data_IF_527735408187
#
_entry.id   IF_527735408187
#
_cell.length_a   1.000
_cell.length_b   1.000
_cell.length_c   1.000
_cell.angle_alpha   90.00
_cell.angle_beta   90.00
_cell.angle_gamma   90.00
#
_symmetry.space_group_name_H-M   'P 1'
#
loop_
_entity.id
_entity.type
_entity.pdbx_description
1 polymer ?
#
# COMPACT_ATOMS: atom_id res chain seq x y z
N UNK A 1 -26.95 -31.00 -3.68
CA UNK A 1 -25.78 -30.20 -3.51
C UNK A 1 -25.51 -29.35 -5.38
N UNK A 2 -25.64 -28.35 -4.98
CA UNK A 2 -25.49 -27.42 -5.97
C UNK A 2 -24.52 -27.24 -6.11
N UNK A 3 -23.68 -27.35 -7.02
CA UNK A 3 -22.60 -27.11 -7.53
C UNK A 3 -22.69 -25.54 -8.05
N UNK A 4 -22.16 -24.57 -6.57
CA UNK A 4 -22.29 -22.89 -7.01
C UNK A 4 -21.02 -22.62 -8.70
N UNK A 5 -21.75 -22.76 -9.30
CA UNK A 5 -20.99 -22.07 -10.42
C UNK A 5 -21.20 -20.60 -10.41
N UNK A 6 -19.79 -20.40 -10.24
CA UNK A 6 -19.46 -19.02 -9.69
C UNK A 6 -19.33 -18.19 -10.77
N UNK A 7 -19.95 -17.83 -11.92
CA UNK A 7 -20.22 -16.96 -12.94
C UNK A 7 -19.86 -15.32 -12.23
N UNK A 8 -18.42 -15.35 -11.79
CA UNK A 8 -17.71 -13.67 -12.29
C UNK A 8 -17.06 -13.73 -13.05
N UNK A 9 -17.43 -12.07 -13.75
CA UNK A 9 -16.57 -12.33 -15.26
C UNK A 9 -15.36 -11.95 -14.52
N UNK A 10 -14.47 -12.63 -15.50
CA UNK A 10 -13.05 -13.04 -15.10
C UNK A 10 -12.06 -11.98 -15.39
N UNK A 11 -12.80 -10.85 -14.27
CA UNK A 11 -12.63 -9.13 -14.41
C UNK A 11 -10.79 -8.96 -14.45
N UNK A 12 -10.13 -8.87 -14.96
CA UNK A 12 -8.73 -7.82 -14.54
C UNK A 12 -8.96 -6.41 -14.96
N UNK A 13 -9.63 -5.93 -14.12
CA UNK A 13 -10.15 -4.48 -14.04
C UNK A 13 -9.02 -3.84 -14.32
N UNK A 14 -8.01 -3.90 -13.20
CA UNK A 14 -7.07 -2.39 -13.22
C UNK A 14 -6.02 -3.20 -14.48
N UNK A 15 -6.20 -4.09 -15.22
CA UNK A 15 -5.33 -3.65 -16.78
C UNK A 15 -6.09 -3.77 -17.80
N UNK A 16 -5.55 -3.24 -19.32
CA UNK A 16 -6.32 -3.01 -20.11
C UNK A 16 -5.61 -3.58 -21.17
N UNK A 17 -6.05 -3.99 -22.48
CA UNK A 17 -5.38 -4.48 -23.96
C UNK A 17 -4.97 -3.27 -24.71
N UNK A 18 -5.70 -1.58 -24.41
CA UNK A 18 -5.06 -1.30 -25.65
C UNK A 18 -4.19 0.35 -24.51
N UNK A 19 -4.87 0.00 -23.30
CA UNK A 19 -3.55 1.19 -22.87
C UNK A 19 -2.87 0.91 -21.51
N UNK A 20 -1.99 1.50 -21.09
CA UNK A 20 -1.20 0.74 -19.69
C UNK A 20 -1.77 0.60 -18.50
N UNK A 21 -3.08 0.27 -18.03
CA UNK A 21 -4.16 -0.29 -17.08
C UNK A 21 -4.56 1.10 -16.34
N UNK A 22 -5.08 1.11 -14.79
CA UNK A 22 -5.27 2.51 -14.05
C UNK A 22 -3.81 2.62 -13.60
N UNK A 23 -2.43 2.96 -13.84
CA UNK A 23 -1.77 3.63 -13.39
C UNK A 23 -1.09 4.74 -14.32
N UNK A 24 -0.39 5.28 -13.34
CA UNK A 24 0.38 6.69 -13.93
C UNK A 24 1.61 6.65 -13.75
N UNK A 25 2.46 6.66 -14.75
CA UNK A 25 4.20 6.16 -14.57
C UNK A 25 4.57 4.89 -14.06
N UNK A 26 3.48 3.62 -13.99
CA UNK A 26 3.85 2.94 -13.41
C UNK A 26 3.20 2.88 -12.16
N UNK A 27 3.05 3.43 -11.21
CA UNK A 27 1.88 3.87 -10.17
C UNK A 27 0.77 3.68 -10.19
N UNK A 28 0.05 2.86 -9.08
CA UNK A 28 -1.15 3.02 -9.68
C UNK A 28 -1.97 3.93 -8.41
N UNK A 29 -3.17 4.08 -9.83
CA UNK A 29 -4.08 5.77 -9.74
C UNK A 29 -5.07 5.11 -8.78
N UNK A 30 -5.37 4.03 -8.36
CA UNK A 30 -6.92 2.91 -8.35
C UNK A 30 -6.80 2.87 -6.85
N UNK A 31 -6.67 1.42 -6.37
CA UNK A 31 -6.52 0.92 -4.73
C UNK A 31 -5.08 1.18 -4.25
N UNK A 32 -4.73 1.84 -3.19
CA UNK A 32 -3.54 1.33 -2.51
C UNK A 32 -3.11 0.09 -1.86
N UNK A 33 -3.53 -0.71 -1.72
CA UNK A 33 -3.84 -2.24 -1.07
C UNK A 33 -3.25 -3.16 -3.00
N UNK A 34 -3.46 -2.89 -3.88
CA UNK A 34 -3.34 -3.32 -5.01
C UNK A 34 -1.57 -2.84 -5.58
N UNK A 35 -0.81 -4.15 -5.56
CA UNK A 35 0.71 -3.50 -5.86
C UNK A 35 0.72 -2.67 -7.44
N UNK A 36 1.59 -1.64 -7.17
CA UNK A 36 1.83 -1.01 -8.78
C UNK A 36 2.42 -1.94 -9.52
N UNK A 37 2.32 -1.57 -10.71
CA UNK A 37 3.51 -2.27 -12.25
C UNK A 37 4.78 -1.81 -11.80
N UNK A 38 4.90 -0.57 -11.59
CA UNK A 38 6.41 -0.59 -11.12
C UNK A 38 7.42 -1.47 -10.33
N UNK A 39 6.59 -1.88 -9.42
CA UNK A 39 7.01 -3.06 -8.54
C UNK A 39 7.31 -4.59 -9.22
N UNK A 40 6.70 -4.91 -10.23
CA UNK A 40 7.16 -5.99 -11.17
C UNK A 40 8.96 -6.05 -11.87
N UNK A 41 9.19 -7.25 -11.25
CA UNK A 41 10.89 -7.32 -11.67
C UNK A 41 11.14 -8.01 -13.01
N UNK A 42 10.35 -8.42 -13.97
CA UNK A 42 10.09 -8.30 -15.27
C UNK A 42 9.89 -7.39 -15.97
N UNK A 43 9.63 -5.95 -15.93
CA UNK A 43 9.35 -4.90 -17.00
C UNK A 43 7.77 -5.04 -17.67
N UNK A 44 7.49 -6.04 -17.02
CA UNK A 44 5.38 -6.11 -17.12
C UNK A 44 4.71 -4.87 -16.35
N UNK A 45 4.37 -4.33 -17.21
CA UNK A 45 3.53 -3.08 -16.63
C UNK A 45 2.07 -3.11 -16.51
N UNK A 46 1.57 -4.55 -16.44
CA UNK A 46 0.52 -5.21 -16.21
C UNK A 46 0.22 -5.16 -14.48
N UNK A 47 -0.88 -4.73 -13.86
CA UNK A 47 -1.42 -5.47 -12.49
C UNK A 47 -1.31 -7.11 -12.20
N UNK A 48 0.00 -7.59 -11.34
CA UNK A 48 -0.03 -8.85 -11.68
C UNK A 48 -0.78 -9.36 -10.46
N UNK A 49 -1.32 -8.54 -9.41
CA UNK A 49 -1.86 -8.74 -8.07
C UNK A 49 -3.27 -8.07 -7.48
N UNK A 50 -4.03 -8.44 -8.87
CA UNK A 50 -5.15 -7.56 -8.67
C UNK A 50 -6.50 -8.60 -7.98
N UNK A 51 -6.41 -9.77 -7.95
CA UNK A 51 -6.91 -10.31 -7.32
C UNK A 51 -7.37 -10.57 -5.56
N UNK A 52 -7.20 -9.73 -4.96
CA UNK A 52 -6.46 -9.31 -3.66
C UNK A 52 -8.01 -9.47 -2.31
N UNK A 53 -7.04 -9.75 -1.08
CA UNK A 53 -8.07 -9.46 -0.01
C UNK A 53 -7.37 -9.15 1.07
N UNK A 54 -7.46 -7.71 1.26
CA UNK A 54 -6.64 -6.96 2.27
C UNK A 54 -7.48 -6.22 3.75
N UNK A 55 -7.05 -6.30 4.36
CA UNK A 55 -7.31 -5.59 5.94
C UNK A 55 -5.91 -4.23 5.99
N UNK A 56 -6.95 -3.17 6.10
CA UNK A 56 -6.17 -1.81 6.35
C UNK A 56 -6.27 -1.44 7.58
N UNK A 57 -5.86 -1.22 8.76
CA UNK A 57 -5.88 -0.38 9.99
C UNK A 57 -5.33 0.71 9.98
N UNK A 58 -5.64 1.61 10.99
CA UNK A 58 -4.74 3.13 10.94
C UNK A 58 -5.40 3.50 12.10
N UNK A 59 -4.55 3.73 12.84
CA UNK A 59 -4.78 4.93 14.28
C UNK A 59 -3.84 6.29 14.73
N UNK A 60 -4.12 7.30 15.00
CA UNK A 60 -3.82 8.09 15.10
C UNK A 60 -4.12 8.71 16.61
N UNK A 61 -3.38 9.95 17.53
CA UNK A 61 -3.77 10.44 18.79
C UNK A 61 -2.48 11.65 19.03
N UNK A 62 -3.08 12.37 19.76
CA UNK A 62 -2.28 13.59 20.80
C UNK A 62 -1.69 12.76 22.16
N UNK A 63 -0.13 12.72 21.86
CA UNK A 63 0.88 12.31 23.25
C UNK A 63 0.72 13.32 24.07
N UNK A 64 0.73 14.62 23.44
CA UNK A 64 0.39 16.00 24.54
C UNK A 64 0.19 17.26 23.41
N UNK A 65 0.13 18.01 23.93
CA UNK A 65 0.25 19.86 22.68
C UNK A 65 1.24 19.98 21.90
N UNK A 66 2.49 18.75 22.58
CA UNK A 66 3.58 19.01 21.21
C UNK A 66 3.52 18.07 20.40
N UNK A 67 3.12 16.66 20.56
CA UNK A 67 3.47 15.85 19.95
C UNK A 67 2.57 14.41 19.89
N UNK A 68 1.92 14.27 18.67
CA UNK A 68 1.39 13.66 17.58
C UNK A 68 1.95 12.26 17.10
N UNK A 69 0.90 11.12 16.88
CA UNK A 69 1.65 9.93 16.01
C UNK A 69 0.51 9.94 15.10
N UNK A 70 0.59 8.97 13.84
CA UNK A 70 -0.05 8.35 13.20
C UNK A 70 1.01 6.69 13.33
N UNK A 71 -0.17 5.61 13.37
CA UNK A 71 0.48 3.95 12.97
C UNK A 71 -0.97 3.44 12.26
N UNK A 72 0.11 2.95 11.44
CA UNK A 72 -0.62 2.02 10.34
C UNK A 72 -0.40 0.57 10.00
N UNK A 73 -1.21 -0.29 9.51
CA UNK A 73 -1.04 -1.89 9.38
C UNK A 73 -1.69 -2.11 8.39
N UNK A 74 -1.26 -3.13 7.61
CA UNK A 74 -1.80 -3.94 6.44
C UNK A 74 -1.40 -4.94 6.42
N UNK A 75 -2.35 -5.63 6.31
CA UNK A 75 -2.04 -7.31 5.66
C UNK A 75 -3.34 -7.37 4.49
N UNK A 76 -2.35 -8.32 3.46
CA UNK A 76 -2.60 -8.41 1.66
C UNK A 76 -2.74 -9.87 1.37
N UNK A 77 -3.26 -10.59 0.95
CA UNK A 77 -3.41 -11.75 0.48
C UNK A 77 -3.77 -11.53 -1.26
N UNK A 78 -2.94 -12.61 -2.08
CA UNK A 78 -3.06 -12.19 -3.32
C UNK A 78 -3.40 -13.32 -4.03
N UNK A 79 -4.16 -13.15 -5.27
CA UNK A 79 -4.16 -14.74 -6.18
C UNK A 79 -3.71 -14.43 -7.44
N UNK A 80 -3.45 -13.44 -7.71
CA UNK A 80 -2.66 -12.89 -9.25
C UNK A 80 -3.89 -12.44 -9.54
N UNK A 81 -3.96 -12.78 -11.16
CA UNK A 81 -5.30 -11.98 -11.74
C UNK A 81 -6.19 -13.06 -12.51
N UNK A 82 -7.46 -13.08 -12.43
CA UNK A 82 -8.56 -14.11 -13.22
C UNK A 82 -7.25 -15.09 -14.40
N UNK A 83 -6.63 -14.82 -15.49
CA UNK A 83 -6.11 -14.74 -16.78
C UNK A 83 -4.91 -15.73 -15.73
N UNK A 84 -4.22 -15.30 -15.05
CA UNK A 84 -2.76 -15.43 -14.90
C UNK A 84 -2.99 -16.18 -12.98
N UNK A 85 -3.35 -17.12 -12.54
CA UNK A 85 -3.67 -17.48 -11.08
C UNK A 85 -2.42 -17.76 -10.57
N UNK A 86 -2.10 -17.29 -9.67
CA UNK A 86 -0.74 -17.59 -8.47
C UNK A 86 -1.25 -19.38 -8.06
N UNK A 87 -0.44 -19.83 -7.92
CA UNK A 87 -0.64 -21.40 -7.09
C UNK A 87 -1.15 -21.04 -6.05
N UNK A 88 0.10 -20.65 -5.15
CA UNK A 88 0.57 -20.54 -4.02
C UNK A 88 0.16 -18.90 -3.35
N UNK A 89 -0.85 -18.76 -2.84
CA UNK A 89 -1.56 -17.93 -2.27
C UNK A 89 -0.04 -16.80 -1.47
N UNK A 90 -0.20 -15.60 -2.02
CA UNK A 90 1.37 -14.53 -1.87
C UNK A 90 0.50 -13.48 -0.76
N UNK A 91 1.42 -13.79 0.43
CA UNK A 91 1.25 -12.52 1.58
C UNK A 91 1.96 -11.42 1.56
N UNK A 92 1.43 -10.53 1.90
CA UNK A 92 2.46 -9.13 2.57
C UNK A 92 1.93 -8.77 3.91
N UNK A 93 2.62 -8.63 4.82
CA UNK A 93 2.43 -7.77 5.88
C UNK A 93 2.99 -6.43 5.58
N UNK A 94 2.56 -5.28 5.69
CA UNK A 94 3.02 -3.85 5.53
C UNK A 94 2.98 -3.08 7.27
N UNK A 95 4.03 -2.02 7.91
CA UNK A 95 3.56 -1.35 8.91
C UNK A 95 4.20 0.01 8.31
N UNK A 96 3.83 0.99 9.26
CA UNK A 96 3.90 2.37 8.86
C UNK A 96 3.54 2.97 10.44
N UNK A 97 5.07 4.00 11.54
CA UNK A 97 4.58 4.38 12.65
C UNK A 97 5.23 5.79 11.85
N UNK A 98 4.61 6.98 12.39
CA UNK A 98 4.69 8.21 12.08
C UNK A 98 4.86 9.57 13.29
N UNK A 99 5.74 9.94 13.54
CA UNK A 99 5.79 10.76 15.44
C UNK A 99 5.94 12.21 14.69
N UNK A 100 5.48 13.27 15.20
CA UNK A 100 5.36 14.76 15.41
C UNK A 100 5.45 15.28 16.07
N UNK A 101 6.32 16.37 16.04
CA UNK A 101 6.66 17.21 17.13
C UNK A 101 7.12 18.73 16.74
N UNK A 102 5.63 18.91 17.32
CA UNK A 102 5.28 21.09 16.90
C UNK A 102 5.75 21.70 18.11
N UNK A 103 6.85 22.76 18.57
CA UNK A 103 6.95 22.74 19.87
C UNK A 103 6.49 24.29 19.84
N UNK A 104 5.99 24.33 20.72
CA UNK A 104 5.30 25.27 21.23
C UNK A 104 6.12 26.69 21.49
N UNK A 105 7.51 27.06 22.12
CA UNK A 105 8.18 27.92 21.70
C UNK A 105 8.60 28.18 20.34
N UNK A 106 8.49 27.31 19.33
CA UNK A 106 8.78 27.76 17.96
C UNK A 106 7.59 27.86 16.96
N UNK A 107 6.83 29.09 17.49
CA UNK A 107 5.74 28.78 16.62
C UNK A 107 5.52 28.56 15.06
N UNK A 108 4.55 27.72 14.33
CA UNK A 108 4.66 27.49 13.14
C UNK A 108 5.60 26.26 12.29
N UNK A 109 6.86 25.78 13.37
CA UNK A 109 7.56 24.86 12.97
C UNK A 109 6.91 23.32 13.51
N UNK A 110 7.16 22.57 12.71
CA UNK A 110 6.63 20.86 12.43
C UNK A 110 8.03 20.03 11.99
N UNK A 111 8.42 19.01 13.16
CA UNK A 111 9.49 17.90 12.59
C UNK A 111 8.60 16.44 12.58
N UNK A 112 8.47 16.07 11.67
CA UNK A 112 8.16 14.63 11.38
C UNK A 112 9.06 13.74 11.28
N UNK A 113 9.46 12.66 11.95
CA UNK A 113 9.66 11.11 11.63
C UNK A 113 9.31 9.91 11.54
N UNK A 114 9.02 9.19 10.62
CA UNK A 114 8.46 8.17 10.11
C UNK A 114 9.30 6.75 9.86
N UNK A 115 8.64 5.64 9.94
CA UNK A 115 9.26 4.44 9.59
C UNK A 115 8.44 3.83 9.18
N UNK A 116 8.38 2.68 8.26
CA UNK A 116 8.37 1.68 7.32
C UNK A 116 9.04 0.23 7.66
N UNK A 117 7.79 -0.46 7.60
CA UNK A 117 8.33 -2.01 7.26
C UNK A 117 7.46 -2.65 6.38
N UNK A 118 8.36 -3.23 5.49
CA UNK A 118 6.89 -4.96 4.61
C UNK A 118 7.80 -6.02 4.92
N UNK A 119 7.11 -6.78 5.26
CA UNK A 119 7.20 -8.34 5.32
C UNK A 119 6.65 -9.39 4.50
N UNK A 120 6.98 -10.09 3.11
CA UNK A 120 6.10 -10.83 2.34
C UNK A 120 6.51 -11.00 1.29
N UNK A 121 6.07 -11.61 0.54
CA UNK A 121 6.34 -12.00 -1.18
C UNK A 121 6.18 -11.10 -1.86
N UNK A 122 5.38 -10.43 -2.06
CA UNK A 122 4.72 -9.23 -3.12
C UNK A 122 5.79 -8.15 -2.74
N UNK A 123 6.09 -7.61 -1.79
CA UNK A 123 7.49 -6.46 -1.87
C UNK A 123 8.71 -7.11 -1.39
N UNK A 124 8.87 -8.07 -0.65
CA UNK A 124 9.86 -8.73 0.71
C UNK A 124 10.17 -7.90 1.64
N UNK A 125 11.20 -7.97 2.22
CA UNK A 125 11.31 -7.66 3.70
C UNK A 125 12.22 -6.22 3.33
N UNK A 126 11.29 -5.49 3.31
CA UNK A 126 11.61 -3.89 3.45
C UNK A 126 12.15 -3.18 4.89
N UNK A 127 12.66 -2.06 4.90
CA UNK A 127 12.84 -0.98 5.62
C UNK A 127 12.92 0.33 5.23
N UNK A 128 12.42 1.19 5.66
CA UNK A 128 11.93 2.46 5.32
C UNK A 128 11.99 3.65 6.26
N UNK A 129 12.84 4.99 6.02
CA UNK A 129 12.61 5.95 7.08
C UNK A 129 12.40 7.37 6.56
N UNK A 130 11.82 7.89 7.14
CA UNK A 130 11.88 9.55 6.60
C UNK A 130 11.89 10.79 7.36
N UNK A 131 12.68 11.74 7.13
CA UNK A 131 12.59 12.87 8.27
C UNK A 131 11.84 13.86 7.41
N UNK A 132 11.02 14.96 7.87
CA UNK A 132 10.23 16.29 7.09
C UNK A 132 10.71 17.41 8.21
N UNK A 133 10.61 18.50 7.71
CA UNK A 133 10.64 19.62 8.48
C UNK A 133 9.92 20.45 7.85
N UNK A 134 9.24 20.94 8.31
CA UNK A 134 7.62 21.86 7.86
C UNK A 134 7.63 23.83 8.47
N UNK A 135 7.77 24.21 8.11
CA UNK A 135 7.75 25.63 8.45
C UNK A 135 6.44 26.56 7.89
N UNK A 136 5.48 26.67 8.73
CA UNK A 136 4.36 27.62 8.43
C UNK A 136 4.64 28.97 8.63
N UNK A 137 4.43 30.16 7.69
CA UNK A 137 4.93 31.33 7.48
C UNK A 137 3.49 32.30 8.20
#
# INVERSE_FOLDING_TARGET
NSVVGKTGGADNYYNNGYYPGWAHWGMAIANPLIASPIYNKDGDMSFKYNRVKALHLGWSGDISSEWRYVAKLSHNRTWGTPHRPIPDILENFSTFASFYYIPRKWKGWCFNASLALDMGEIYGDNFGFQLKVHKTF
#
